data_IF_859083941349
#
_entry.id   IF_859083941349
#
_cell.length_a   1.000
_cell.length_b   1.000
_cell.length_c   1.000
_cell.angle_alpha   90.00
_cell.angle_beta   90.00
_cell.angle_gamma   90.00
#
_symmetry.space_group_name_H-M   'P 1'
#
loop_
_entity.id
_entity.type
_entity.pdbx_description
1 polymer ?
#
# COMPACT_ATOMS: atom_id res chain seq x y z
N UNK A 1 4.11 5.59 -0.05
CA UNK A 1 3.15 5.01 1.31
C UNK A 1 2.70 3.96 1.43
N UNK A 2 2.30 3.32 2.32
CA UNK A 2 1.92 1.80 2.68
C UNK A 2 0.43 1.79 2.97
N UNK A 3 -0.74 2.53 2.01
CA UNK A 3 -1.91 2.60 2.21
C UNK A 3 -3.08 1.72 2.93
N UNK A 4 -2.21 0.23 3.09
CA UNK A 4 -3.00 -0.76 4.00
C UNK A 4 -2.39 -1.32 4.39
N UNK A 5 -1.11 -0.06 5.24
CA UNK A 5 -0.50 -1.28 6.13
C UNK A 5 0.47 -2.29 5.49
N UNK A 6 1.01 -3.02 6.59
CA UNK A 6 2.30 -3.79 6.31
C UNK A 6 2.29 -4.61 6.78
N UNK A 7 2.82 -5.86 6.43
CA UNK A 7 3.45 -7.22 7.25
C UNK A 7 4.41 -6.87 8.13
N UNK A 8 5.44 -6.16 7.85
CA UNK A 8 6.55 -6.27 8.66
C UNK A 8 6.82 -5.63 9.54
N UNK A 9 5.21 -5.10 10.21
CA UNK A 9 4.96 -4.56 11.66
C UNK A 9 4.18 -5.34 12.21
N UNK A 10 3.86 -5.40 13.29
CA UNK A 10 2.58 -6.30 14.12
C UNK A 10 2.33 -5.04 15.38
N UNK A 11 1.07 -5.09 15.57
CA UNK A 11 0.09 -4.34 16.66
C UNK A 11 -0.23 -5.48 17.37
N UNK A 12 -0.90 -4.66 18.84
CA UNK A 12 -1.27 -5.31 19.56
C UNK A 12 -2.99 -5.58 18.91
N UNK A 13 -3.62 -7.16 19.06
CA UNK A 13 -4.96 -7.17 18.63
C UNK A 13 -5.80 -6.81 19.32
N UNK A 14 -5.53 -6.59 20.84
CA UNK A 14 -6.55 -5.64 21.87
C UNK A 14 -6.11 -4.30 22.42
N UNK A 15 -5.50 -3.11 21.41
CA UNK A 15 -4.79 -2.30 21.13
C UNK A 15 -4.83 -1.95 22.35
N UNK A 16 -3.77 -2.33 23.35
CA UNK A 16 -3.25 -1.97 24.54
C UNK A 16 -2.42 -0.79 24.79
N UNK A 17 -2.07 0.01 23.75
CA UNK A 17 -1.20 1.25 23.61
C UNK A 17 0.25 0.60 23.46
N UNK A 18 0.54 -0.60 22.93
CA UNK A 18 2.03 -0.96 23.09
C UNK A 18 2.94 -0.40 22.07
N UNK A 19 1.93 0.25 20.72
CA UNK A 19 2.64 0.74 19.22
C UNK A 19 2.51 -0.07 18.58
N UNK A 20 3.39 -0.18 17.23
CA UNK A 20 4.36 -1.17 16.48
C UNK A 20 5.41 -1.50 16.84
N UNK A 21 5.77 -3.15 16.57
CA UNK A 21 6.95 -3.55 16.71
C UNK A 21 7.27 -4.53 15.20
N UNK A 22 8.35 -4.43 15.40
CA UNK A 22 9.35 -5.40 13.85
C UNK A 22 8.36 -6.68 14.11
N UNK A 23 7.93 -7.28 13.09
CA UNK A 23 7.80 -8.68 12.97
C UNK A 23 8.65 -9.52 11.99
N UNK A 24 9.93 -9.30 12.23
CA UNK A 24 11.59 -10.01 11.87
C UNK A 24 11.23 -10.83 12.94
N UNK A 25 11.70 -12.24 12.52
CA UNK A 25 12.01 -12.79 13.32
C UNK A 25 10.58 -13.77 13.70
N UNK A 26 9.55 -13.61 13.70
CA UNK A 26 8.41 -13.80 13.62
C UNK A 26 8.14 -15.10 12.69
N UNK A 27 8.13 -16.17 13.29
CA UNK A 27 7.49 -17.39 12.02
C UNK A 27 6.39 -17.89 12.44
N UNK A 28 5.24 -18.37 11.88
CA UNK A 28 3.93 -18.79 12.24
C UNK A 28 4.34 -20.04 11.42
N UNK A 29 3.84 -21.50 12.42
CA UNK A 29 4.32 -22.54 11.40
C UNK A 29 2.31 -23.04 11.38
N UNK A 30 2.35 -23.22 10.27
CA UNK A 30 0.71 -23.33 9.70
C UNK A 30 0.53 -25.05 9.47
N UNK A 31 -0.31 -25.72 10.00
CA UNK A 31 -0.86 -27.26 9.86
C UNK A 31 -1.32 -27.29 8.98
N UNK A 32 -0.67 -27.66 7.08
CA UNK A 32 -1.57 -27.85 5.90
C UNK A 32 -2.53 -28.81 5.77
N UNK A 33 -3.16 -29.44 6.44
CA UNK A 33 -4.27 -30.49 6.89
C UNK A 33 -5.51 -29.29 7.36
N UNK A 34 -4.80 -28.52 8.41
CA UNK A 34 -6.13 -28.10 8.79
C UNK A 34 -6.25 -26.32 8.59
N UNK A 35 -4.98 -26.12 7.49
CA UNK A 35 -4.94 -24.26 7.61
C UNK A 35 -5.40 -23.15 8.64
N UNK A 36 -4.95 -24.03 9.84
CA UNK A 36 -4.48 -23.73 11.29
C UNK A 36 -3.24 -23.23 11.48
N UNK A 37 -2.79 -21.86 12.19
CA UNK A 37 -1.71 -21.59 12.65
C UNK A 37 -1.32 -22.55 14.02
N UNK A 38 -0.16 -23.31 14.22
CA UNK A 38 0.45 -23.72 15.44
C UNK A 38 0.40 -22.75 16.54
N UNK A 39 0.41 -23.28 18.11
CA UNK A 39 0.97 -22.40 19.01
C UNK A 39 2.57 -22.52 19.00
N UNK A 40 3.47 -21.32 19.50
CA UNK A 40 2.88 -20.42 19.78
C UNK A 40 2.82 -19.37 18.83
N UNK A 41 1.71 -18.78 18.88
CA UNK A 41 1.23 -17.28 18.37
C UNK A 41 1.96 -16.19 18.42
N UNK A 42 2.10 -15.26 17.49
CA UNK A 42 2.99 -13.80 18.03
C UNK A 42 2.09 -13.26 19.18
N UNK A 43 2.40 -12.63 20.06
CA UNK A 43 2.53 -11.89 21.49
C UNK A 43 2.57 -10.31 21.52
N UNK A 44 1.67 -9.69 21.69
CA UNK A 44 1.67 -8.41 22.36
C UNK A 44 3.42 -8.52 23.13
N UNK A 45 3.92 -7.81 23.11
CA UNK A 45 5.14 -7.51 24.43
C UNK A 45 4.76 -6.97 25.69
N UNK A 46 4.04 -6.03 25.73
CA UNK A 46 3.52 -5.38 26.62
C UNK A 46 2.61 -5.97 27.34
N UNK A 47 1.77 -6.87 27.02
CA UNK A 47 0.13 -7.37 27.65
C UNK A 47 0.33 -8.71 27.12
N UNK A 48 1.03 -9.61 26.57
CA UNK A 48 1.27 -10.44 26.33
C UNK A 48 -0.16 -11.18 25.70
N UNK A 49 -0.74 -10.37 25.30
CA UNK A 49 -2.24 -10.60 24.29
C UNK A 49 -1.47 -10.70 22.89
N UNK A 50 -3.26 -11.80 21.67
CA UNK A 50 -2.43 -11.73 20.48
C UNK A 50 -1.83 -10.53 20.00
N UNK A 51 -0.59 -10.91 19.10
CA UNK A 51 -0.16 -9.94 18.01
C UNK A 51 -0.92 -10.54 16.62
N UNK A 52 -0.78 -8.99 15.86
CA UNK A 52 -1.49 -9.39 14.65
C UNK A 52 -0.54 -8.37 13.79
N UNK A 53 -0.33 -8.50 12.58
CA UNK A 53 0.42 -7.87 11.23
C UNK A 53 -0.88 -6.34 11.62
N UNK A 54 0.48 -5.35 11.33
CA UNK A 54 -0.48 -4.01 11.46
C UNK A 54 -0.88 -4.09 9.34
N UNK A 55 -1.48 -5.27 9.65
CA UNK A 55 -2.83 -4.99 7.83
C UNK A 55 -3.68 -4.05 8.37
N UNK A 56 -4.56 -2.93 7.29
CA UNK A 56 -5.54 -2.80 7.30
C UNK A 56 -7.00 -3.46 6.83
N UNK A 57 -7.91 -4.21 8.31
CA UNK A 57 -8.83 -4.65 7.09
C UNK A 57 -9.97 -3.54 7.05
N UNK A 58 -11.00 -4.42 6.60
CA UNK A 58 -12.10 -3.45 6.64
C UNK A 58 -13.11 -3.71 7.71
N UNK A 59 -13.70 -2.77 8.59
CA UNK A 59 -14.18 -2.92 9.55
C UNK A 59 -13.09 -2.43 10.93
N UNK A 60 -11.64 -2.61 11.12
CA UNK A 60 -10.94 -2.26 11.76
C UNK A 60 -10.74 -1.06 12.68
N UNK A 61 -11.32 -1.16 13.77
CA UNK A 61 -11.54 -0.08 14.30
C UNK A 61 -9.98 0.19 15.20
N UNK A 62 -9.67 -1.09 15.68
CA UNK A 62 -8.38 -0.95 16.44
C UNK A 62 -6.73 -0.96 15.32
N UNK A 63 -7.02 -0.97 14.15
CA UNK A 63 -6.07 -0.45 13.44
C UNK A 63 -5.03 0.81 14.01
N UNK A 64 -3.70 0.68 14.10
CA UNK A 64 -2.80 1.23 14.69
C UNK A 64 -2.42 1.93 13.17
N UNK A 65 -2.79 3.66 12.81
CA UNK A 65 -2.42 3.93 11.75
C UNK A 65 -1.45 5.20 11.54
N UNK A 66 -0.33 4.93 12.91
CA UNK A 66 0.42 5.89 13.21
C UNK A 66 1.50 6.21 12.75
N UNK A 67 2.09 5.00 11.84
CA UNK A 67 3.18 4.78 10.84
C UNK A 67 2.66 5.46 9.56
N UNK A 68 0.86 4.75 8.58
CA UNK A 68 0.93 5.63 7.60
C UNK A 68 0.67 6.64 7.31
N UNK A 69 -0.38 7.01 8.97
CA UNK A 69 -0.35 8.85 8.69
C UNK A 69 1.17 9.73 8.87
N UNK A 70 1.73 8.78 9.45
CA UNK A 70 3.31 9.33 8.75
C UNK A 70 3.92 9.14 7.39
N UNK A 71 3.56 8.59 6.67
CA UNK A 71 3.90 7.96 5.27
C UNK A 71 3.13 9.19 4.71
N UNK A 72 1.68 9.51 4.97
CA UNK A 72 0.86 10.39 3.80
C UNK A 72 1.39 12.02 4.20
N UNK A 73 1.64 12.21 5.32
CA UNK A 73 1.99 13.48 5.86
C UNK A 73 3.61 13.53 4.67
N UNK A 74 4.55 12.87 4.61
CA UNK A 74 5.51 12.98 3.96
C UNK A 74 5.38 13.17 2.63
N UNK A 75 4.32 12.03 2.03
CA UNK A 75 4.03 12.46 0.70
C UNK A 75 3.15 13.78 0.34
N UNK A 76 2.00 14.26 0.88
CA UNK A 76 2.09 15.46 0.91
C UNK A 76 2.82 16.46 1.33
N UNK A 77 3.84 16.76 1.87
CA UNK A 77 5.14 17.50 1.86
C UNK A 77 5.60 17.14 0.67
N UNK A 78 5.76 16.33 0.23
CA UNK A 78 6.67 15.95 -0.96
C UNK A 78 5.97 16.85 -2.26
N UNK A 79 4.55 16.33 -2.51
CA UNK A 79 3.34 17.21 -3.28
C UNK A 79 3.42 18.34 -3.66
N UNK A 80 3.39 18.91 -2.19
CA UNK A 80 3.28 20.35 -2.28
C UNK A 80 4.73 21.21 -2.65
N UNK A 81 5.83 20.29 -2.76
CA UNK A 81 6.96 20.97 -3.78
C UNK A 81 6.97 20.88 -5.07
N UNK A 82 6.61 19.50 -5.29
CA UNK A 82 6.49 18.57 -6.48
C UNK A 82 5.53 19.67 -7.53
N UNK A 83 4.58 20.78 -6.69
CA UNK A 83 3.57 21.20 -7.61
C UNK A 83 4.26 22.37 -8.66
N UNK A 84 5.24 23.16 -8.15
CA UNK A 84 6.29 23.97 -9.24
C UNK A 84 6.94 23.25 -10.36
N UNK A 85 6.69 22.07 -10.75
CA UNK A 85 7.23 21.03 -11.51
C UNK A 85 6.02 20.33 -12.47
N UNK A 86 6.63 19.37 -13.62
CA UNK A 86 5.98 18.66 -14.49
C UNK A 86 5.47 17.42 -13.62
N UNK A 87 4.60 17.10 -13.14
CA UNK A 87 4.45 15.94 -12.69
C UNK A 87 3.78 14.78 -13.63
N UNK A 88 3.99 13.39 -13.58
CA UNK A 88 3.90 12.57 -13.93
C UNK A 88 3.35 11.74 -13.25
N UNK A 89 2.23 10.74 -13.40
CA UNK A 89 1.47 9.91 -12.29
C UNK A 89 1.81 8.25 -13.01
N UNK A 90 2.72 7.38 -12.69
CA UNK A 90 2.73 6.16 -13.28
C UNK A 90 2.04 5.15 -12.62
N UNK A 91 0.47 4.43 -12.40
CA UNK A 91 0.20 3.71 -11.86
C UNK A 91 0.04 2.09 -12.14
N UNK A 92 0.43 1.27 -11.40
CA UNK A 92 0.63 -0.05 -11.90
C UNK A 92 0.06 -1.18 -10.99
N UNK A 93 -1.30 -2.07 -11.54
CA UNK A 93 -1.81 -3.33 -10.89
C UNK A 93 -2.52 -2.42 -10.12
N UNK A 94 -3.22 -1.30 -10.19
CA UNK A 94 -4.27 -1.09 -9.10
C UNK A 94 -5.45 -1.39 -9.78
N UNK A 95 -6.38 -2.08 -8.92
CA UNK A 95 -7.47 -2.76 -10.01
C UNK A 95 -8.58 -1.63 -9.20
N UNK A 96 -10.13 -1.71 -9.14
CA UNK A 96 -11.15 -1.62 -9.07
C UNK A 96 -12.15 -2.36 -7.63
N UNK A 97 -11.08 -3.43 -7.53
CA UNK A 97 -11.99 -4.00 -6.27
C UNK A 97 -11.40 -3.27 -4.91
N UNK A 98 -10.50 -2.58 -4.78
CA UNK A 98 -10.15 -1.82 -3.64
C UNK A 98 -9.64 -0.41 -4.55
N UNK A 99 -10.20 0.60 -5.16
CA UNK A 99 -9.83 0.96 -5.74
C UNK A 99 -8.54 2.51 -5.52
N UNK A 100 -8.49 2.54 -3.66
CA UNK A 100 -7.71 3.21 -3.50
C UNK A 100 -6.55 4.24 -4.02
N UNK A 101 -5.73 3.60 -4.63
CA UNK A 101 -4.85 3.84 -5.33
C UNK A 101 -5.21 4.58 -6.64
N UNK A 102 -6.27 4.09 -7.57
CA UNK A 102 -6.69 4.38 -8.84
C UNK A 102 -7.10 6.43 -8.44
N UNK A 103 -8.12 5.98 -7.30
CA UNK A 103 -8.86 7.40 -6.96
C UNK A 103 -7.79 8.02 -6.68
N UNK A 104 -7.12 7.80 -5.53
CA UNK A 104 -5.78 8.68 -5.37
C UNK A 104 -5.26 9.26 -6.84
N UNK A 105 -4.70 8.26 -7.58
CA UNK A 105 -3.77 8.55 -8.75
C UNK A 105 -4.91 9.60 -9.48
N UNK A 106 -5.97 9.79 -9.87
CA UNK A 106 -7.02 10.36 -10.89
C UNK A 106 -6.77 11.76 -10.16
N UNK A 107 -7.45 12.04 -8.76
CA UNK A 107 -7.26 13.19 -7.76
C UNK A 107 -6.25 14.11 -8.45
N UNK A 108 -5.71 13.09 -8.23
CA UNK A 108 -3.79 13.51 -8.23
C UNK A 108 -3.21 14.33 -9.78
N UNK A 109 -4.19 13.83 -10.60
CA UNK A 109 -4.04 13.88 -11.90
C UNK A 109 -4.53 15.21 -12.35
N UNK A 110 -5.99 15.36 -11.70
CA UNK A 110 -6.59 16.72 -11.71
C UNK A 110 -6.02 17.58 -11.46
N UNK A 111 -5.56 17.18 -9.76
CA UNK A 111 -5.02 18.50 -8.72
C UNK A 111 -3.79 19.25 -9.47
N UNK A 112 -3.33 18.38 -10.06
CA UNK A 112 -1.92 19.01 -10.23
C UNK A 112 -1.61 19.21 -12.30
N UNK A 113 -2.48 19.25 -12.98
CA UNK A 113 -2.68 18.89 -14.42
C UNK A 113 -1.76 18.03 -14.33
N UNK A 114 -0.83 16.47 -14.06
CA UNK A 114 0.02 15.70 -14.29
C UNK A 114 -1.03 15.12 -15.11
N UNK A 115 -0.06 13.98 -16.15
CA UNK A 115 -0.18 13.16 -16.72
C UNK A 115 -0.36 11.96 -16.38
N UNK A 116 -1.40 10.85 -15.88
CA UNK A 116 -1.81 9.84 -15.90
C UNK A 116 -0.95 8.32 -16.75
N UNK A 117 -0.29 7.49 -16.55
CA UNK A 117 0.16 6.78 -17.00
C UNK A 117 -0.55 5.65 -16.00
N UNK A 118 -1.74 4.49 -16.74
CA UNK A 118 -2.00 3.54 -15.90
C UNK A 118 -1.62 2.23 -16.46
N UNK A 119 -0.96 1.34 -16.06
CA UNK A 119 -0.57 -0.01 -16.54
C UNK A 119 -0.76 -1.25 -15.81
N UNK A 120 -2.18 -2.20 -16.46
CA UNK A 120 -2.88 -2.73 -15.62
C UNK A 120 -3.24 -3.43 -17.55
N UNK A 121 -2.86 -5.32 -16.78
CA UNK A 121 -3.03 -6.04 -18.21
C UNK A 121 -4.55 -6.03 -18.06
N UNK A 122 -5.90 -6.28 -17.00
CA UNK A 122 -6.86 -6.45 -17.50
C UNK A 122 -7.89 -5.04 -17.66
N UNK A 123 -7.55 -3.96 -16.69
CA UNK A 123 -8.19 -2.87 -16.53
C UNK A 123 -7.02 -1.65 -16.75
N UNK A 124 -7.46 -1.34 -17.85
CA UNK A 124 -6.12 -0.14 -17.96
C UNK A 124 -6.91 0.95 -18.63
N UNK A 125 -8.26 0.71 -18.73
CA UNK A 125 -8.88 2.18 -18.67
C UNK A 125 -8.78 3.55 -18.09
N UNK A 126 -9.10 4.70 -18.43
CA UNK A 126 -8.37 5.93 -17.66
C UNK A 126 -8.81 6.70 -18.40
N UNK A 127 -9.41 7.84 -18.10
CA UNK A 127 -9.84 9.28 -18.21
C UNK A 127 -9.20 10.08 -19.25
N UNK A 128 -10.52 10.37 -19.99
CA UNK A 128 -9.35 10.93 -20.95
C UNK A 128 -8.34 12.02 -21.45
N UNK A 129 -7.25 12.08 -22.26
CA UNK A 129 -6.30 12.81 -22.15
C UNK A 129 -5.03 12.20 -21.41
N UNK A 130 -5.07 10.72 -20.83
CA UNK A 130 -4.48 9.76 -20.14
C UNK A 130 -4.36 9.01 -20.88
N UNK A 131 -3.02 7.75 -20.30
CA UNK A 131 -2.19 7.37 -20.97
C UNK A 131 -2.65 5.63 -20.32
N UNK A 132 -3.62 4.75 -20.92
CA UNK A 132 -3.71 3.50 -20.45
C UNK A 132 -2.85 2.17 -21.22
N UNK A 133 -2.17 1.44 -20.36
CA UNK A 133 -1.21 0.22 -21.01
C UNK A 133 -1.59 -0.91 -20.31
N UNK A 134 -2.07 -1.96 -21.10
CA UNK A 134 -2.59 -3.19 -21.31
C UNK A 134 -1.25 -4.39 -21.50
N UNK A 135 -0.32 -4.13 -20.14
CA UNK A 135 0.82 -4.90 -20.34
C UNK A 135 1.03 -5.24 -18.71
N UNK A 136 1.65 -6.15 -18.54
CA UNK A 136 2.71 -6.71 -17.40
C UNK A 136 3.18 -5.15 -16.98
N UNK A 137 3.39 -4.91 -15.42
CA UNK A 137 3.63 -3.92 -15.04
C UNK A 137 5.59 -3.55 -14.95
N UNK A 138 5.96 -4.78 -14.80
CA UNK A 138 7.23 -4.74 -15.42
C UNK A 138 7.90 -4.49 -16.79
N UNK A 139 6.86 -5.28 -17.36
CA UNK A 139 7.63 -5.21 -18.81
C UNK A 139 7.47 -3.36 -19.49
N UNK A 140 6.32 -2.86 -18.93
CA UNK A 140 5.87 -1.11 -19.34
C UNK A 140 7.31 -0.94 -18.63
N UNK A 141 7.41 -0.79 -17.59
CA UNK A 141 8.52 -0.30 -16.70
C UNK A 141 9.62 -0.60 -17.24
N UNK A 142 10.22 -1.90 -17.90
CA UNK A 142 11.58 -1.86 -18.21
C UNK A 142 11.68 -1.27 -19.39
N UNK A 143 10.14 -1.10 -20.51
CA UNK A 143 10.58 -0.33 -22.07
C UNK A 143 10.43 1.41 -21.63
N UNK A 144 10.18 1.71 -20.85
CA UNK A 144 10.20 3.27 -20.24
C UNK A 144 11.95 3.25 -20.13
N UNK A 145 12.15 2.36 -19.25
CA UNK A 145 13.29 2.50 -18.53
C UNK A 145 14.03 2.64 -19.61
N UNK A 146 14.65 1.94 -21.24
CA UNK A 146 14.98 2.01 -21.97
C UNK A 146 15.07 2.70 -23.01
N UNK A 147 13.93 3.56 -23.04
CA UNK A 147 13.68 4.77 -23.77
C UNK A 147 13.65 6.44 -22.84
N UNK A 148 14.31 6.36 -21.67
CA UNK A 148 14.32 7.25 -21.15
C UNK A 148 16.06 7.77 -21.69
N UNK A 149 16.45 8.85 -21.74
CA UNK A 149 17.95 8.79 -21.60
C UNK A 149 18.89 9.31 -20.90
#
# INVERSE_FOLDING_TARGET
MEVHGSLEWLQCRDACGAGLYSSAGVEVEIDPATFRAREPLPRCPACGGLARPNVLMFGDWDWDDSRTSQQSRRLEAWLAGAAAGRLVLVECGAGRAVPTVRETCEDLAGRFDASLIRINVREPDVPDGHVGLALPALEALRELDRRLP
#
